data_IF_495227553637
#
_entry.id   IF_495227553637
#
_cell.length_a   1.000
_cell.length_b   1.000
_cell.length_c   1.000
_cell.angle_alpha   90.00
_cell.angle_beta   90.00
_cell.angle_gamma   90.00
#
_symmetry.space_group_name_H-M   'P 1'
#
loop_
_entity.id
_entity.type
_entity.pdbx_description
1 polymer ?
#
# COMPACT_ATOMS: atom_id res chain seq x y z
N UNK A 1 -0.97 -17.54 -9.88
CA UNK A 1 -1.11 -17.35 -9.72
C UNK A 1 -1.82 -16.44 -9.60
N UNK A 2 -2.47 -16.54 -9.85
CA UNK A 2 -3.07 -15.86 -9.53
C UNK A 2 -3.39 -15.51 -8.65
N UNK A 3 -2.67 -15.41 -8.18
CA UNK A 3 -2.79 -15.12 -7.18
C UNK A 3 -3.89 -15.32 -6.81
N UNK A 4 -4.44 -14.54 -7.51
CA UNK A 4 -5.41 -14.61 -7.08
C UNK A 4 -5.66 -15.47 -7.94
N UNK A 5 -6.09 -16.09 -7.54
CA UNK A 5 -6.45 -17.31 -8.18
C UNK A 5 -7.91 -17.11 -8.19
N UNK A 6 -8.55 -16.78 -8.83
CA UNK A 6 -9.97 -16.70 -9.00
C UNK A 6 -10.56 -16.53 -8.16
N UNK A 7 -10.45 -15.33 -7.52
CA UNK A 7 -11.27 -15.07 -6.28
C UNK A 7 -10.89 -15.73 -5.18
N UNK A 8 -9.90 -16.57 -4.99
CA UNK A 8 -9.01 -16.94 -3.98
C UNK A 8 -7.93 -17.17 -3.60
N UNK A 9 -7.24 -16.84 -2.29
CA UNK A 9 -5.52 -16.91 -2.30
C UNK A 9 -5.26 -17.76 -1.31
N UNK A 10 -4.50 -18.47 -1.63
CA UNK A 10 -3.78 -19.68 -0.79
C UNK A 10 -2.87 -19.36 0.47
N UNK A 11 -3.24 -19.86 1.63
CA UNK A 11 -2.08 -19.45 2.44
C UNK A 11 -1.96 -20.55 3.36
N UNK A 12 -0.70 -21.28 2.65
CA UNK A 12 -0.77 -22.39 3.22
C UNK A 12 -1.80 -23.06 2.90
N UNK A 13 -2.49 -24.04 3.56
CA UNK A 13 -3.76 -24.79 3.31
C UNK A 13 -4.91 -24.06 3.60
N UNK A 14 -5.19 -22.66 3.86
CA UNK A 14 -5.94 -22.50 4.19
C UNK A 14 -6.23 -21.23 2.60
N UNK A 15 -7.86 -21.03 2.50
CA UNK A 15 -8.06 -20.62 1.56
C UNK A 15 -8.84 -19.19 1.82
N UNK A 16 -8.12 -18.14 1.47
CA UNK A 16 -8.89 -16.90 1.73
C UNK A 16 -9.41 -16.11 0.70
N UNK A 17 -10.58 -15.80 1.01
CA UNK A 17 -11.13 -14.91 -0.13
C UNK A 17 -10.92 -13.38 -0.22
N UNK A 18 -10.63 -12.99 -1.26
CA UNK A 18 -10.62 -11.40 -1.39
C UNK A 18 -11.12 -10.49 -1.11
N UNK A 19 -11.15 -9.63 -0.84
CA UNK A 19 -12.01 -8.32 -0.03
C UNK A 19 -13.01 -7.86 -1.38
N UNK A 20 -14.03 -7.71 -1.49
CA UNK A 20 -15.00 -7.13 -2.69
C UNK A 20 -14.70 -5.53 -2.88
N UNK A 21 -14.58 -5.81 -3.80
CA UNK A 21 -14.55 -3.70 -4.54
C UNK A 21 -15.58 -3.79 -5.34
N UNK A 22 -15.79 -2.74 -4.65
CA UNK A 22 -16.87 -1.53 -5.71
C UNK A 22 -16.37 -1.02 -6.95
N UNK A 23 -16.58 -0.39 -8.04
CA UNK A 23 -16.99 -0.15 -8.90
C UNK A 23 -15.92 1.22 -9.44
N UNK A 24 -15.38 1.56 -8.15
CA UNK A 24 -14.38 2.62 -8.37
C UNK A 24 -13.13 1.83 -7.73
N UNK A 25 -13.01 0.97 -7.58
CA UNK A 25 -12.04 0.01 -6.85
C UNK A 25 -11.80 -0.51 -5.30
N UNK A 26 -12.73 0.49 -4.84
CA UNK A 26 -12.71 0.60 -3.47
C UNK A 26 -13.39 -0.87 -2.53
N UNK A 27 -12.31 -1.32 -1.76
CA UNK A 27 -12.56 -1.80 -1.34
C UNK A 27 -13.60 -1.90 0.28
N UNK A 28 -14.51 -3.35 0.71
CA UNK A 28 -15.16 -3.08 1.79
C UNK A 28 -14.20 -2.81 2.85
N UNK A 29 -14.75 -1.99 4.00
CA UNK A 29 -13.94 -1.65 5.24
C UNK A 29 -13.60 -2.24 6.47
N UNK A 30 -13.04 -2.90 6.96
CA UNK A 30 -13.17 -4.03 7.79
C UNK A 30 -12.36 -3.18 9.39
N UNK A 31 -13.10 -3.44 10.28
CA UNK A 31 -12.35 -3.40 11.31
C UNK A 31 -11.71 -2.09 11.68
N UNK A 32 -12.44 -0.70 11.20
CA UNK A 32 -11.78 0.37 11.23
C UNK A 32 -11.15 0.47 10.48
N UNK A 33 -10.60 -0.56 9.56
CA UNK A 33 -9.24 -0.10 8.28
C UNK A 33 -10.23 0.25 7.01
N UNK A 34 -10.08 1.01 6.13
CA UNK A 34 -10.46 1.34 4.83
C UNK A 34 -9.43 1.11 4.06
N UNK A 35 -9.77 -0.09 3.10
CA UNK A 35 -8.57 -0.29 2.32
C UNK A 35 -8.46 0.15 1.38
N UNK A 36 -7.40 0.47 0.10
CA UNK A 36 -7.31 1.22 -1.08
C UNK A 36 -6.55 -0.20 -1.78
N UNK A 37 -6.69 0.36 -2.90
CA UNK A 37 -6.06 -1.08 -4.15
C UNK A 37 -4.58 -0.25 -4.43
N UNK A 38 -3.17 -0.66 -4.46
CA UNK A 38 -2.47 0.18 -4.50
C UNK A 38 -1.29 -1.23 -5.91
N UNK A 39 -1.92 -1.45 -6.58
CA UNK A 39 -1.41 -2.30 -7.41
C UNK A 39 0.02 -1.59 -7.76
N UNK A 40 0.93 -2.54 -7.60
CA UNK A 40 2.46 -2.46 -8.75
C UNK A 40 3.59 -3.23 -7.87
N UNK A 41 3.30 -3.63 -6.60
CA UNK A 41 4.56 -4.66 -5.86
C UNK A 41 3.61 -6.20 -6.33
N UNK A 42 2.47 -5.90 -6.15
CA UNK A 42 1.54 -7.50 -6.88
C UNK A 42 0.26 -6.69 -7.13
N UNK A 43 0.03 -7.37 -8.67
CA UNK A 43 -1.75 -6.43 -8.94
C UNK A 43 -2.67 -6.72 -7.75
N UNK A 44 -2.81 -7.18 -6.79
CA UNK A 44 -3.49 -6.97 -5.82
C UNK A 44 -3.08 -6.46 -4.93
N UNK A 45 -2.08 -5.67 -4.62
CA UNK A 45 -1.26 -4.70 -3.27
C UNK A 45 -2.65 -4.21 -2.93
N UNK A 46 -2.75 -4.23 -1.40
CA UNK A 46 -3.59 -3.42 -0.98
C UNK A 46 -2.93 -2.19 0.17
N UNK A 47 -3.43 -0.93 0.78
CA UNK A 47 -2.83 -0.75 1.54
C UNK A 47 -3.98 -0.53 2.71
N UNK A 48 -4.00 0.09 3.83
CA UNK A 48 -5.24 0.11 5.00
C UNK A 48 -4.70 1.54 5.72
N UNK A 49 -6.05 2.12 5.97
CA UNK A 49 -6.15 3.65 6.30
C UNK A 49 -6.85 3.53 7.67
N UNK A 50 -6.19 3.68 8.62
CA UNK A 50 -6.88 3.95 10.06
C UNK A 50 -7.03 5.06 10.50
N UNK A 51 -8.21 5.40 9.95
CA UNK A 51 -8.75 6.81 10.04
C UNK A 51 -8.59 7.12 11.49
N UNK A 52 -9.28 6.62 12.45
CA UNK A 52 -9.14 6.83 13.95
C UNK A 52 -7.96 7.44 14.46
N UNK A 53 -6.83 6.60 14.48
CA UNK A 53 -5.32 6.54 14.68
C UNK A 53 -4.38 7.77 13.69
N UNK A 54 -5.04 7.54 12.30
CA UNK A 54 -4.64 8.43 11.44
C UNK A 54 -2.71 7.39 10.80
N UNK A 55 -3.34 6.46 10.47
CA UNK A 55 -2.01 5.08 10.49
C UNK A 55 -2.27 4.82 9.08
N UNK A 56 -1.22 4.98 8.72
CA UNK A 56 -1.88 4.09 7.20
C UNK A 56 -0.67 2.74 7.22
N UNK A 57 -0.99 1.41 7.00
CA UNK A 57 -0.85 0.52 7.19
C UNK A 57 -0.29 0.06 5.35
N UNK A 58 0.67 0.47 4.94
CA UNK A 58 1.06 0.60 3.55
C UNK A 58 1.85 -0.62 3.08
N UNK A 59 1.90 -1.77 3.91
CA UNK A 59 2.61 -2.68 3.06
C UNK A 59 3.75 -2.82 2.51
N UNK A 60 3.87 -3.06 1.25
CA UNK A 60 4.98 -3.31 0.38
C UNK A 60 4.86 -2.15 -0.35
N UNK A 61 4.17 -1.38 -0.38
CA UNK A 61 3.88 0.06 -1.36
C UNK A 61 5.39 1.09 -1.15
N UNK A 62 5.99 1.28 0.46
CA UNK A 62 7.17 1.53 0.40
C UNK A 62 7.73 0.12 1.33
N UNK A 63 9.11 0.88 1.39
CA UNK A 63 9.79 0.75 2.28
C UNK A 63 10.59 1.88 2.28
N UNK A 64 10.89 2.01 4.19
CA UNK A 64 12.02 3.26 4.56
C UNK A 64 13.45 2.85 5.18
N UNK A 65 14.23 4.59 4.77
CA UNK A 65 15.09 3.68 6.00
C UNK A 65 15.26 5.15 6.61
N UNK A 66 15.92 4.87 8.06
CA UNK A 66 15.38 5.92 9.02
C UNK A 66 14.57 7.37 8.66
N UNK A 67 13.40 6.37 8.85
CA UNK A 67 11.51 7.33 8.72
C UNK A 67 11.95 8.22 7.46
N UNK A 68 12.34 7.71 6.10
CA UNK A 68 12.10 8.24 5.09
C UNK A 68 11.48 7.38 4.29
N UNK A 69 10.81 7.81 3.43
CA UNK A 69 10.22 7.05 2.47
C UNK A 69 10.99 6.60 1.38
N UNK A 70 11.11 4.90 0.72
CA UNK A 70 11.63 4.76 -0.06
C UNK A 70 11.10 3.69 -1.10
N UNK A 71 11.45 3.32 -2.12
CA UNK A 71 10.92 2.76 -3.00
C UNK A 71 10.29 1.40 -2.50
N UNK A 72 9.64 0.54 -3.01
CA UNK A 72 9.73 -0.84 -2.47
C UNK A 72 10.76 -1.70 -3.34
N UNK A 73 11.33 -2.53 -2.72
CA UNK A 73 12.22 -3.28 -3.44
C UNK A 73 11.59 -3.40 -4.47
N UNK A 74 12.95 -3.23 -5.17
CA UNK A 74 12.90 -3.37 -7.14
C UNK A 74 12.57 -5.09 -7.08
N UNK A 75 13.31 -5.77 -6.67
CA UNK A 75 13.45 -6.99 -6.85
C UNK A 75 12.22 -8.01 -6.67
N UNK A 76 11.38 -7.48 -6.04
CA UNK A 76 9.85 -7.88 -5.58
C UNK A 76 8.50 -7.44 -6.33
N UNK A 77 9.23 -6.20 -6.82
CA UNK A 77 8.28 -5.46 -7.26
C UNK A 77 8.22 -5.74 -8.99
N UNK A 78 6.58 -5.92 -9.18
CA UNK A 78 6.34 -6.92 -10.49
C UNK A 78 6.09 -5.41 -11.40
N UNK A 79 6.00 -3.85 -10.90
CA UNK A 79 5.45 -2.80 -11.65
C UNK A 79 5.85 -1.64 -10.74
N UNK A 80 7.21 -1.14 -11.12
CA UNK A 80 7.32 -0.29 -10.00
C UNK A 80 6.65 1.08 -10.26
N UNK A 81 6.71 1.44 -11.62
CA UNK A 81 5.89 2.62 -12.09
C UNK A 81 4.78 2.96 -11.90
N UNK A 82 3.84 1.57 -11.64
CA UNK A 82 2.36 1.74 -11.07
C UNK A 82 2.44 1.30 -9.23
N UNK A 83 3.31 1.16 -8.89
CA UNK A 83 3.67 1.27 -7.54
C UNK A 83 3.88 2.78 -7.25
N UNK A 84 4.54 3.43 -7.74
CA UNK A 84 5.39 5.32 -7.28
C UNK A 84 4.12 5.34 -7.81
N UNK A 85 3.35 5.16 -9.18
CA UNK A 85 2.11 6.36 -9.24
C UNK A 85 1.04 6.02 -8.05
N UNK A 86 0.72 4.53 -7.62
CA UNK A 86 -0.07 4.50 -7.06
C UNK A 86 -0.22 4.95 -5.45
N UNK A 87 1.01 5.58 -5.18
CA UNK A 87 1.48 6.00 -3.55
C UNK A 87 1.15 7.33 -4.12
N UNK A 88 0.33 7.93 -4.15
CA UNK A 88 0.01 9.65 -4.52
C UNK A 88 -1.36 9.58 -3.42
N UNK A 89 -2.12 8.36 -3.49
CA UNK A 89 -3.22 8.43 -2.82
C UNK A 89 -2.64 8.81 -1.21
N UNK A 90 -1.31 9.17 -0.94
CA UNK A 90 -1.11 9.15 0.19
C UNK A 90 -1.52 10.47 0.62
N UNK A 91 -1.41 11.90 -0.51
CA UNK A 91 -1.80 12.88 -0.23
C UNK A 91 -2.73 12.72 0.35
N UNK A 92 -4.00 11.90 0.05
CA UNK A 92 -5.67 12.28 0.19
C UNK A 92 -6.04 12.27 1.66
N UNK A 93 -4.75 10.91 2.35
CA UNK A 93 -4.86 10.19 3.60
C UNK A 93 -4.35 11.65 4.71
N UNK A 94 -5.03 11.52 5.60
CA UNK A 94 -4.72 12.88 6.63
C UNK A 94 -3.37 12.47 7.66
N UNK A 95 -2.31 10.93 6.99
CA UNK A 95 -2.20 10.16 8.12
C UNK A 95 -0.64 11.10 8.52
N UNK A 96 -1.07 10.47 10.21
CA UNK A 96 0.21 11.15 11.26
C UNK A 96 1.34 10.08 10.69
N UNK A 97 1.26 8.70 10.21
CA UNK A 97 2.21 8.21 10.44
C UNK A 97 2.38 6.70 9.54
N UNK A 98 3.20 6.41 8.43
CA UNK A 98 3.02 4.95 7.87
C UNK A 98 3.76 3.98 8.35
N UNK A 99 3.03 2.63 8.71
CA UNK A 99 3.99 1.32 8.52
C UNK A 99 4.49 0.65 7.64
N UNK A 100 5.31 0.32 7.91
CA UNK A 100 6.03 -0.75 5.85
C UNK A 100 6.42 -1.99 6.68
N UNK A 101 6.32 -2.85 5.69
CA UNK A 101 6.26 -3.99 6.07
C UNK A 101 7.96 -4.45 6.41
N UNK A 102 8.69 -3.41 5.79
CA UNK A 102 10.50 -3.31 5.40
C UNK A 102 11.35 -2.06 6.00
N UNK A 103 11.63 -1.78 6.69
CA UNK A 103 11.98 -0.27 7.41
C UNK A 103 11.24 0.45 8.50
N UNK A 104 11.60 0.99 9.00
CA UNK A 104 11.16 1.79 10.27
C UNK A 104 10.08 2.49 10.02
N UNK A 105 8.96 2.99 10.94
CA UNK A 105 7.82 4.11 10.79
C UNK A 105 7.98 4.74 9.71
N UNK A 106 7.46 5.46 9.13
CA UNK A 106 7.58 7.11 8.68
C UNK A 106 6.40 7.78 9.09
N UNK A 107 6.99 8.95 10.23
CA UNK A 107 6.26 10.12 10.74
C UNK A 107 5.50 11.23 9.41
N UNK A 108 4.74 11.39 9.90
CA UNK A 108 4.30 12.65 8.79
C UNK A 108 4.55 12.81 7.47
N UNK A 109 3.60 11.40 7.01
CA UNK A 109 4.31 11.11 5.41
C UNK A 109 3.99 12.05 4.37
N UNK A 110 2.80 13.23 5.26
CA UNK A 110 2.21 14.02 4.14
C UNK A 110 3.17 15.43 3.56
N UNK A 111 4.31 15.31 4.14
CA UNK A 111 5.40 16.38 4.39
C UNK A 111 6.56 15.37 3.33
N UNK A 112 6.46 14.20 2.71
CA UNK A 112 7.74 13.50 2.52
C UNK A 112 7.25 12.86 1.16
N UNK A 113 6.06 12.97 1.02
CA UNK A 113 5.05 12.31 -0.22
C UNK A 113 5.49 12.85 -1.57
N UNK A 114 5.73 14.03 -1.73
CA UNK A 114 5.48 15.30 -2.71
C UNK A 114 7.20 14.70 -3.48
N UNK A 115 8.02 15.19 -2.54
CA UNK A 115 9.33 15.08 -2.76
C UNK A 115 9.47 13.69 -3.20
N UNK A 116 9.14 12.48 -2.76
CA UNK A 116 9.39 11.10 -3.01
C UNK A 116 8.91 10.69 -4.43
N UNK A 117 7.43 11.62 -4.53
CA UNK A 117 6.78 11.02 -5.82
C UNK A 117 7.83 11.96 -6.89
N UNK A 118 8.37 13.58 -6.79
CA UNK A 118 9.41 13.64 -7.56
C UNK A 118 10.66 13.02 -8.00
N UNK A 119 11.25 12.29 -6.98
CA UNK A 119 12.54 12.00 -7.35
C UNK A 119 12.15 10.40 -7.78
N UNK A 120 11.37 9.87 -7.88
CA UNK A 120 10.97 8.87 -8.26
C UNK A 120 10.21 8.52 -9.89
N UNK A 121 9.28 9.70 -9.68
CA UNK A 121 8.72 10.06 -11.56
C UNK A 121 9.53 10.19 -12.63
N UNK A 122 10.55 9.86 -12.60
CA UNK A 122 11.50 10.67 -13.44
C UNK A 122 11.92 9.87 -14.37
#
# INVERSE_FOLDING_TARGET
>A
QSSLYRNRIYLGKQIVNPLPANAEGRLSKIAGLTPYLTPGHSPGHVIYYHEKDKVILAGDLFTSKKGKLQKPMKMFTADMKEAIAGSAIVKNLNAVHIEVCHGDPVKNPGSQIDEYLRENNR
#
